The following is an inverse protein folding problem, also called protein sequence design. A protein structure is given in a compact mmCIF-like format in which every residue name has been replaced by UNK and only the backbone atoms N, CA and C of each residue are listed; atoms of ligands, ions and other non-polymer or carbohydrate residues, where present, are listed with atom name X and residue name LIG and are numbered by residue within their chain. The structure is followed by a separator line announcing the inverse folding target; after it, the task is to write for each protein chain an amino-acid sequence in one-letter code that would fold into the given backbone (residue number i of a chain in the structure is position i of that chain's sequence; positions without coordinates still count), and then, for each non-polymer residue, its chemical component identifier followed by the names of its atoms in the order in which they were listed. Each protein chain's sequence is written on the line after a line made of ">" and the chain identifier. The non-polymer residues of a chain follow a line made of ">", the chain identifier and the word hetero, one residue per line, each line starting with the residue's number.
data_IF_977955964172
#
_entry.id   IF_977955964172
#
_cell.length_a   1.000
_cell.length_b   1.000
_cell.length_c   1.000
_cell.angle_alpha   90.00
_cell.angle_beta   90.00
_cell.angle_gamma   90.00
#
_symmetry.space_group_name_H-M   'P 1'
#
loop_
_entity.id
_entity.type
_entity.pdbx_description
1 polymer ?
#
# COMPACT_ATOMS: atom_id res chain seq x y z
N UNK A 1 4.16 -20.76 20.20
CA UNK A 1 4.93 -19.93 19.16
C UNK A 1 4.49 -18.80 18.55
N UNK A 2 4.42 -17.65 19.14
CA UNK A 2 3.96 -16.13 18.72
C UNK A 2 5.23 -15.44 18.74
N UNK A 3 5.87 -16.06 19.44
CA UNK A 3 7.33 -14.64 20.19
C UNK A 3 8.14 -14.57 18.97
N UNK A 4 8.11 -15.16 17.43
CA UNK A 4 8.71 -15.15 16.40
C UNK A 4 8.16 -14.27 15.36
N UNK A 5 7.21 -13.93 15.39
CA UNK A 5 6.70 -13.12 14.37
C UNK A 5 6.94 -11.67 14.17
N UNK A 6 6.84 -11.03 15.52
CA UNK A 6 7.21 -9.58 15.74
C UNK A 6 9.02 -9.70 15.17
N UNK A 7 9.67 -10.76 15.84
CA UNK A 7 11.32 -10.67 15.68
C UNK A 7 11.47 -10.71 13.87
N UNK A 8 10.83 -11.81 13.54
CA UNK A 8 10.87 -11.97 12.17
C UNK A 8 10.59 -10.74 11.52
N UNK A 9 9.20 -9.83 11.68
CA UNK A 9 9.35 -8.57 10.78
C UNK A 9 9.70 -7.40 11.13
N UNK A 10 10.53 -7.32 12.59
CA UNK A 10 11.40 -6.69 12.46
C UNK A 10 12.85 -6.48 11.57
N UNK A 11 13.01 -7.68 11.59
CA UNK A 11 14.37 -8.53 10.86
C UNK A 11 14.29 -8.02 9.01
N UNK A 12 12.81 -8.52 8.71
CA UNK A 12 12.33 -7.98 7.15
C UNK A 12 12.56 -6.47 6.79
N UNK A 13 12.23 -5.55 8.00
CA UNK A 13 12.43 -4.40 7.86
C UNK A 13 13.60 -3.97 8.22
N UNK A 14 14.44 -4.23 8.98
CA UNK A 14 15.64 -4.06 8.96
C UNK A 14 16.50 -4.72 7.41
N UNK A 15 15.97 -5.49 7.12
CA UNK A 15 16.74 -5.83 5.32
C UNK A 15 16.01 -4.82 4.04
N UNK A 16 14.97 -4.55 4.53
CA UNK A 16 14.19 -3.56 3.54
C UNK A 16 14.80 -2.07 3.61
N UNK A 17 15.11 -1.96 4.79
CA UNK A 17 15.90 -0.49 5.21
C UNK A 17 17.50 -0.50 4.30
N UNK A 18 17.88 -1.57 4.66
CA UNK A 18 19.30 -1.91 4.47
C UNK A 18 19.29 -1.82 2.64
N UNK A 19 18.55 -2.19 2.33
CA UNK A 19 18.21 -2.08 0.92
C UNK A 19 18.55 -3.61 -0.09
N UNK A 20 18.44 -4.62 0.95
CA UNK A 20 18.85 -6.01 0.93
C UNK A 20 17.11 -6.74 0.41
N UNK A 21 16.64 -6.12 -0.85
CA UNK A 21 15.26 -6.38 -1.01
C UNK A 21 14.71 -7.79 -1.46
N UNK A 22 15.91 -8.56 -1.52
CA UNK A 22 15.90 -10.24 -1.83
C UNK A 22 15.76 -10.84 -0.45
N UNK A 23 16.57 -10.43 0.71
CA UNK A 23 16.28 -11.24 1.72
C UNK A 23 15.11 -10.49 2.62
N UNK A 24 14.47 -9.36 2.54
CA UNK A 24 13.69 -8.75 2.57
C UNK A 24 12.25 -9.03 2.37
N UNK A 25 12.30 -9.68 0.88
CA UNK A 25 11.20 -10.61 0.39
C UNK A 25 10.77 -12.01 1.04
N UNK A 26 11.82 -12.50 1.47
CA UNK A 26 12.06 -13.82 1.87
C UNK A 26 11.16 -13.95 2.99
N UNK A 27 11.87 -13.15 3.85
CA UNK A 27 11.55 -12.88 5.46
C UNK A 27 10.03 -12.48 5.14
N UNK A 28 9.40 -11.26 4.66
CA UNK A 28 7.95 -11.06 4.49
C UNK A 28 7.51 -12.60 4.13
N UNK A 29 7.54 -13.05 2.99
CA UNK A 29 6.67 -14.56 2.78
C UNK A 29 7.25 -15.29 3.69
N UNK A 30 7.90 -15.52 4.27
CA UNK A 30 8.33 -16.70 5.50
C UNK A 30 7.05 -15.73 6.96
N UNK A 31 6.50 -14.85 7.13
CA UNK A 31 5.46 -14.20 7.95
C UNK A 31 4.00 -14.54 7.58
N UNK A 32 4.14 -14.09 5.87
CA UNK A 32 3.19 -14.23 5.23
C UNK A 32 2.53 -16.12 4.91
N UNK A 33 3.29 -16.55 5.11
CA UNK A 33 3.04 -17.96 5.06
C UNK A 33 2.92 -18.56 6.66
N UNK A 34 3.00 -18.21 7.61
CA UNK A 34 2.35 -18.29 8.59
C UNK A 34 0.88 -17.65 9.02
N UNK A 35 1.12 -16.18 8.48
CA UNK A 35 -0.39 -15.79 8.70
C UNK A 35 -0.13 -14.74 7.78
N UNK A 36 -1.08 -14.92 6.85
CA UNK A 36 -1.42 -14.87 5.13
C UNK A 36 -2.18 -13.33 5.49
N UNK A 37 -2.91 -13.01 6.69
CA UNK A 37 -3.51 -11.81 6.62
C UNK A 37 -2.82 -10.58 7.44
N UNK A 38 -1.69 -11.06 7.82
CA UNK A 38 -0.62 -10.20 8.89
C UNK A 38 -0.70 -8.75 8.24
N UNK A 39 -1.05 -7.93 8.82
CA UNK A 39 -1.20 -6.53 8.30
C UNK A 39 0.27 -5.81 7.88
N UNK A 40 0.93 -5.43 8.64
CA UNK A 40 2.25 -4.97 8.96
C UNK A 40 3.25 -6.04 7.30
N UNK A 41 3.18 -6.88 7.97
CA UNK A 41 3.99 -7.83 6.71
C UNK A 41 3.40 -7.76 5.27
N UNK A 42 2.00 -7.78 5.27
CA UNK A 42 1.19 -7.04 3.64
C UNK A 42 1.36 -5.85 3.25
N UNK A 43 1.59 -4.82 4.06
CA UNK A 43 1.73 -3.60 4.26
C UNK A 43 3.48 -3.31 3.32
N UNK A 44 4.41 -3.68 3.87
CA UNK A 44 5.77 -3.26 4.23
C UNK A 44 6.55 -4.52 2.57
N UNK A 45 5.65 -5.58 2.63
CA UNK A 45 5.98 -6.51 1.30
C UNK A 45 5.07 -5.82 -0.04
N UNK A 46 4.09 -4.97 -0.40
CA UNK A 46 3.59 -4.39 -0.94
C UNK A 46 4.26 -3.36 -1.30
N UNK A 47 4.62 -2.43 -0.34
CA UNK A 47 5.82 -1.22 -0.45
C UNK A 47 7.69 -2.07 -1.63
N UNK A 48 7.30 -3.22 -0.65
CA UNK A 48 9.06 -3.84 -1.60
C UNK A 48 8.40 -4.30 -3.03
N UNK A 49 7.48 -4.79 -3.10
CA UNK A 49 7.22 -4.68 -4.75
C UNK A 49 6.87 -3.98 -5.25
N UNK A 50 6.46 -2.89 -4.88
CA UNK A 50 6.41 -1.46 -5.70
C UNK A 50 8.26 -1.29 -5.76
N UNK A 51 8.75 -1.14 -5.06
CA UNK A 51 10.22 -0.39 -5.18
C UNK A 51 10.73 -1.51 -6.30
N UNK A 52 10.45 -3.05 -6.20
CA UNK A 52 11.41 -3.77 -7.32
C UNK A 52 10.15 -3.67 -8.82
N UNK A 53 9.65 -2.75 -8.89
CA UNK A 53 8.83 -2.71 -10.10
C UNK A 53 7.65 -2.89 -10.96
N UNK A 54 6.66 -3.98 -9.66
CA UNK A 54 5.65 -4.72 -9.73
C UNK A 54 4.72 -3.92 -8.78
N UNK A 55 4.21 -2.77 -9.05
CA UNK A 55 2.98 -2.08 -8.53
C UNK A 55 1.79 -2.49 -8.51
N UNK A 56 1.34 -3.31 -9.24
CA UNK A 56 0.09 -3.79 -9.46
C UNK A 56 0.27 -5.25 -8.82
N UNK A 57 1.23 -6.10 -8.32
CA UNK A 57 1.34 -6.79 -7.52
C UNK A 57 0.97 -5.89 -6.44
N UNK A 58 2.06 -4.87 -5.86
CA UNK A 58 1.91 -4.67 -4.65
C UNK A 58 0.70 -3.93 -3.88
N UNK A 59 -0.30 -3.64 -4.82
CA UNK A 59 -1.60 -3.15 -4.59
C UNK A 59 -2.81 -4.66 -4.04
N UNK A 60 -2.11 -5.82 -4.40
CA UNK A 60 -2.96 -6.54 -3.95
C UNK A 60 -2.68 -7.30 -2.29
N UNK A 61 -1.16 -6.59 -2.23
CA UNK A 61 -0.63 -7.06 -0.43
C UNK A 61 -0.99 -5.48 0.33
N UNK A 62 -1.16 -4.33 -0.56
CA UNK A 62 -1.79 -3.32 0.47
C UNK A 62 -3.07 -3.36 0.58
N UNK A 63 -3.73 -3.95 -0.33
CA UNK A 63 -5.29 -4.18 -0.14
C UNK A 63 -5.60 -5.09 1.44
N UNK A 64 -4.94 -6.39 1.60
CA UNK A 64 -4.50 -6.89 2.11
C UNK A 64 -4.64 -6.56 3.61
N UNK A 65 -3.90 -5.21 3.77
CA UNK A 65 -3.27 -4.33 5.00
C UNK A 65 -4.07 -3.44 4.97
N UNK A 66 -5.13 -2.92 4.63
CA UNK A 66 -5.95 -2.07 4.54
C UNK A 66 -7.63 -2.70 5.16
N UNK A 67 -7.50 -4.07 4.33
CA UNK A 67 -8.82 -4.77 5.04
C UNK A 67 -9.17 -5.65 6.17
N UNK A 68 -7.16 -5.78 6.70
CA UNK A 68 -7.00 -6.30 7.89
C UNK A 68 -6.88 -5.71 8.80
N UNK A 69 -6.26 -4.53 9.04
CA UNK A 69 -5.96 -3.31 9.81
C UNK A 69 -6.67 -1.82 9.05
N UNK A 70 -7.86 -1.28 8.97
CA UNK A 70 -8.08 -0.45 8.14
C UNK A 70 -7.78 1.30 9.04
N UNK A 71 -7.25 1.15 10.65
CA UNK A 71 -6.64 2.25 11.61
C UNK A 71 -5.58 2.41 11.34
N UNK A 72 -4.91 2.51 10.45
CA UNK A 72 -3.42 2.58 10.29
C UNK A 72 -3.49 3.88 8.66
N UNK A 73 -3.68 4.97 9.01
CA UNK A 73 -3.89 6.04 8.26
C UNK A 73 -2.45 5.67 6.94
N UNK A 74 -1.31 5.18 7.11
CA UNK A 74 -0.57 4.74 6.27
C UNK A 74 -0.86 3.91 5.06
N UNK A 75 -1.33 2.62 5.40
CA UNK A 75 -2.09 1.64 4.58
C UNK A 75 -2.47 2.48 3.66
N UNK A 76 -3.64 3.26 3.63
CA UNK A 76 -4.70 3.99 2.74
C UNK A 76 -3.33 4.86 2.42
N UNK A 77 -2.53 5.57 2.32
CA UNK A 77 -1.57 6.50 1.70
C UNK A 77 -1.37 5.49 0.95
N UNK A 78 -0.14 4.83 1.16
CA UNK A 78 0.44 3.71 0.11
C UNK A 78 -0.06 2.96 -0.66
N UNK A 79 -1.41 2.57 -0.66
CA UNK A 79 -2.42 1.78 -1.96
C UNK A 79 -2.54 3.07 -2.26
N UNK A 80 -3.53 4.09 -2.10
CA UNK A 80 -3.86 5.17 -3.00
C UNK A 80 -2.60 5.55 -4.22
N UNK A 81 -1.27 5.98 -3.53
CA UNK A 81 -0.22 6.21 -4.44
C UNK A 81 -0.26 5.23 -5.02
N UNK A 82 -0.14 4.05 -4.46
CA UNK A 82 0.23 2.72 -6.21
C UNK A 82 -0.60 2.91 -6.73
N UNK A 83 -1.86 3.16 -6.33
CA UNK A 83 -2.77 2.98 -7.55
C UNK A 83 -2.39 4.25 -8.83
N UNK A 84 -2.31 5.44 -7.70
CA UNK A 84 -2.30 6.55 -8.85
C UNK A 84 -1.03 6.18 -9.66
N UNK A 85 0.19 5.57 -9.28
CA UNK A 85 1.15 4.96 -10.08
C UNK A 85 0.55 4.13 -11.00
N UNK A 86 0.08 3.57 -10.93
CA UNK A 86 -0.28 2.36 -11.89
C UNK A 86 -1.43 3.21 -12.77
N UNK A 87 -2.13 4.16 -12.34
CA UNK A 87 -2.97 5.19 -13.77
C UNK A 87 -4.25 4.28 -13.43
N UNK A 88 -4.69 3.77 -11.91
CA UNK A 88 -5.83 3.35 -11.53
C UNK A 88 -6.92 4.30 -10.89
N UNK A 89 -7.01 5.63 -11.56
CA UNK A 89 -7.64 6.62 -10.63
C UNK A 89 -8.97 6.69 -9.92
N UNK A 90 -9.52 5.34 -11.15
CA UNK A 90 -10.83 4.88 -10.32
C UNK A 90 -10.80 4.42 -8.74
N UNK A 91 -9.98 3.24 -8.83
CA UNK A 91 -9.70 3.11 -7.45
C UNK A 91 -8.80 3.59 -6.85
N UNK A 92 -7.94 4.33 -6.73
CA UNK A 92 -7.63 5.23 -5.79
C UNK A 92 -8.64 6.04 -5.33
N UNK A 93 -9.71 6.49 -6.15
CA UNK A 93 -10.68 7.50 -5.64
C UNK A 93 -11.33 6.39 -4.50
N UNK A 94 -11.61 5.62 -5.15
CA UNK A 94 -12.36 4.51 -4.03
C UNK A 94 -11.79 4.29 -2.92
N UNK A 95 -10.76 3.87 -2.70
CA UNK A 95 -9.60 3.72 -1.47
C UNK A 95 -9.65 5.38 -0.87
N UNK A 96 -9.41 6.18 -1.25
CA UNK A 96 -9.78 7.40 -0.79
C UNK A 96 -11.00 7.48 -0.21
N UNK A 97 -12.16 7.42 -0.66
CA UNK A 97 -13.41 7.44 0.08
C UNK A 97 -13.78 6.66 1.31
N UNK A 98 -12.94 5.51 1.36
CA UNK A 98 -12.96 4.56 2.04
C UNK A 98 -12.50 4.77 3.44
N UNK A 99 -10.98 5.31 3.23
CA UNK A 99 -10.34 5.84 4.17
C UNK A 99 -10.68 7.34 4.64
N UNK A 100 -11.52 7.65 4.41
CA UNK A 100 -12.56 8.93 4.86
C UNK A 100 -13.39 8.86 5.47
N UNK A 101 -13.86 7.67 5.19
CA UNK A 101 -15.11 6.64 5.81
C UNK A 101 -14.87 6.15 7.18
N UNK A 102 -13.71 5.44 7.24
CA UNK A 102 -13.11 5.22 8.39
C UNK A 102 -12.21 5.90 9.56
N UNK A 103 -12.28 7.22 8.86
CA UNK A 103 -11.97 8.46 9.70
C UNK A 103 -10.47 9.14 9.31
N UNK A 104 -9.67 8.54 8.58
CA UNK A 104 -8.29 8.65 8.37
C UNK A 104 -8.82 10.92 7.62
N UNK A 105 -8.55 11.24 7.61
CA UNK A 105 -8.47 12.69 7.31
C UNK A 105 -6.77 13.59 7.34
N UNK A 106 -7.03 14.99 7.30
CA UNK A 106 -5.76 15.68 7.06
C UNK A 106 -4.70 16.07 5.72
N UNK A 107 -3.89 16.81 6.02
CA UNK A 107 -3.38 17.30 4.80
C UNK A 107 -2.83 16.13 3.55
N UNK A 108 -2.66 15.25 4.37
CA UNK A 108 -2.24 14.07 3.32
C UNK A 108 -3.03 13.33 2.72
N UNK A 109 -4.83 13.30 2.56
CA UNK A 109 -5.79 12.82 2.59
C UNK A 109 -6.34 13.85 1.47
N UNK A 110 -6.51 15.12 2.21
CA UNK A 110 -6.61 16.42 1.11
C UNK A 110 -6.13 16.80 -0.55
N UNK A 111 -4.55 16.52 -0.35
CA UNK A 111 -3.18 16.21 -1.32
C UNK A 111 -3.93 15.12 -2.23
N UNK A 112 -4.07 13.88 -1.58
CA UNK A 112 -4.60 12.67 -2.58
C UNK A 112 -6.08 13.02 -3.34
N UNK A 113 -6.61 13.69 -2.87
CA UNK A 113 -8.02 14.43 -3.03
C UNK A 113 -7.61 15.07 -4.47
N UNK A 114 -7.14 15.76 -3.59
CA UNK A 114 -6.81 16.93 -5.26
C UNK A 114 -5.70 16.53 -6.43
N UNK A 115 -5.04 15.81 -5.97
CA UNK A 115 -4.14 15.06 -7.27
C UNK A 115 -5.02 14.19 -7.72
N UNK A 116 -6.61 13.43 -7.09
CA UNK A 116 -7.27 12.64 -8.31
C UNK A 116 -7.98 13.19 -8.94
N UNK A 117 -8.74 14.28 -8.58
CA UNK A 117 -9.49 15.50 -9.26
C UNK A 117 -8.90 15.99 -10.47
N UNK A 118 -6.93 16.37 -10.21
CA UNK A 118 -6.69 16.69 -11.35
C UNK A 118 -6.26 15.98 -12.42
N UNK A 119 -6.03 14.50 -12.02
CA UNK A 119 -5.68 13.17 -12.73
C UNK A 119 -6.85 13.17 -13.95
N UNK A 120 -8.08 12.73 -12.81
CA UNK A 120 -9.54 12.70 -13.55
C UNK A 120 -9.50 13.81 -14.66
N UNK A 121 -9.61 15.25 -14.44
CA UNK A 121 -10.03 16.50 -15.42
C UNK A 121 -9.40 15.73 -16.69
N UNK A 122 -8.24 15.98 -16.50
CA UNK A 122 -7.38 15.64 -17.28
C UNK A 122 -7.00 14.43 -18.77
N UNK A 123 -7.88 13.42 -17.78
CA UNK A 123 -8.34 12.19 -18.73
C UNK A 123 -9.57 12.91 -19.73
N UNK A 124 -10.35 13.94 -18.85
CA UNK A 124 -11.43 14.09 -19.57
C UNK A 124 -11.63 14.84 -21.53
N UNK A 125 -10.05 15.73 -20.76
CA UNK A 125 -9.95 16.69 -21.68
C UNK A 125 -9.27 16.67 -23.00
N UNK A 126 -8.94 14.97 -23.01
CA UNK A 126 -7.84 14.50 -24.14
C UNK A 126 -8.96 13.20 -25.20
N UNK A 127 -10.01 12.95 -24.29
CA UNK A 127 -11.49 12.39 -25.25
C UNK A 127 -12.11 12.66 -25.85
N UNK A 128 -12.11 14.78 -25.90
CA UNK A 128 -12.59 15.32 -26.41
C UNK A 128 -12.10 16.58 -27.75
N UNK A 129 -11.30 15.70 -28.45
CA UNK A 129 -10.37 16.57 -29.79
C UNK A 129 -10.14 15.61 -30.63
#
# INVERSE_FOLDING_TARGET
>A
MLDNVDAALESAIASHEAGDLIVAGEKYLEILKADPSHPDANHNFGLLTVKLGEPAMGVQFLRTAIETNPTIAQYWVSIINTLLEIKDVENAKIALDKALEVGHDGEVFEKLSSNIELLRTSATETETV
#
